data_IF_592295290476
#
_entry.id   IF_592295290476
#
_cell.length_a   1.000
_cell.length_b   1.000
_cell.length_c   1.000
_cell.angle_alpha   90.00
_cell.angle_beta   90.00
_cell.angle_gamma   90.00
#
_symmetry.space_group_name_H-M   'P 1'
#
loop_
_entity.id
_entity.type
_entity.pdbx_description
1 polymer ?
#
# COMPACT_ATOMS: atom_id res chain seq x y z
N UNK A 1 -5.16 6.75 -19.91
CA UNK A 1 -6.08 6.51 -20.08
C UNK A 1 -6.77 6.92 -18.45
N UNK A 2 -8.03 7.36 -18.17
CA UNK A 2 -8.01 7.80 -16.67
C UNK A 2 -10.24 6.95 -16.89
N UNK A 3 -9.73 6.46 -15.43
CA UNK A 3 -10.99 5.81 -15.02
C UNK A 3 -11.37 6.87 -13.84
N UNK A 4 -12.77 7.00 -14.26
CA UNK A 4 -13.61 7.72 -13.23
C UNK A 4 -13.12 9.07 -12.62
N UNK A 5 -12.06 9.98 -13.87
CA UNK A 5 -11.48 11.55 -13.64
C UNK A 5 -9.85 10.81 -12.61
N UNK A 6 -9.72 9.69 -12.12
CA UNK A 6 -8.61 9.29 -11.91
C UNK A 6 -7.40 8.53 -12.68
N UNK A 7 -6.41 9.25 -12.89
CA UNK A 7 -5.34 8.24 -13.36
C UNK A 7 -4.93 7.01 -13.06
N UNK A 8 -4.73 5.51 -13.64
CA UNK A 8 -5.02 4.39 -13.59
C UNK A 8 -3.66 4.30 -12.43
N UNK A 9 -2.59 5.01 -12.77
CA UNK A 9 -1.09 5.12 -12.05
C UNK A 9 -1.09 5.12 -10.90
N UNK A 10 -2.52 6.16 -10.76
CA UNK A 10 -2.69 6.42 -9.01
C UNK A 10 -3.22 5.23 -8.22
N UNK A 11 -4.10 4.94 -9.02
CA UNK A 11 -4.97 3.78 -8.24
C UNK A 11 -3.93 2.44 -7.93
N UNK A 12 -2.95 2.13 -9.43
CA UNK A 12 -2.08 1.17 -9.18
C UNK A 12 -1.24 1.21 -7.79
N UNK A 13 -0.52 2.63 -7.91
CA UNK A 13 0.04 2.80 -6.32
C UNK A 13 -0.30 2.59 -5.44
N UNK A 14 -1.93 3.04 -5.03
CA UNK A 14 -2.01 2.79 -3.91
C UNK A 14 -2.79 1.07 -3.45
N UNK A 15 -2.75 0.53 -4.39
CA UNK A 15 -3.06 -0.47 -4.72
C UNK A 15 -1.62 -1.47 -4.34
N UNK A 16 -0.73 -1.06 -4.46
CA UNK A 16 0.43 -2.05 -4.93
C UNK A 16 1.18 -1.52 -2.99
N UNK A 17 1.26 -0.38 -2.61
CA UNK A 17 1.40 0.13 -1.19
C UNK A 17 0.74 -0.68 -0.37
N UNK A 18 -0.61 -0.07 -0.62
CA UNK A 18 -1.64 -0.85 0.39
C UNK A 18 -1.34 -2.08 0.65
N UNK A 19 -0.97 -3.23 -0.45
CA UNK A 19 -1.03 -4.52 -0.25
C UNK A 19 0.53 -4.75 0.48
N UNK A 20 1.50 -4.09 0.50
CA UNK A 20 2.72 -3.88 1.34
C UNK A 20 2.52 -3.44 2.08
N UNK A 21 1.90 -2.62 3.14
CA UNK A 21 1.69 -2.39 4.51
C UNK A 21 1.07 -3.06 5.17
N UNK A 22 -0.18 -3.97 4.39
CA UNK A 22 -0.90 -4.46 4.51
C UNK A 22 -0.41 -6.10 4.90
N UNK A 23 0.39 -6.87 4.63
CA UNK A 23 0.64 -8.01 3.72
C UNK A 23 2.19 -7.80 4.67
N UNK A 24 3.48 -6.99 4.47
CA UNK A 24 4.51 -6.80 4.91
C UNK A 24 4.47 -7.27 6.38
N UNK A 25 3.74 -6.51 7.54
CA UNK A 25 4.01 -6.15 8.67
C UNK A 25 3.65 -7.53 9.57
N UNK A 26 2.67 -8.34 8.21
CA UNK A 26 2.38 -10.03 8.73
C UNK A 26 3.20 -10.64 8.56
N UNK A 27 3.77 -10.60 7.50
CA UNK A 27 4.81 -11.37 6.98
C UNK A 27 6.15 -11.27 7.45
N UNK A 28 6.57 -10.55 7.95
CA UNK A 28 7.71 -10.00 9.15
C UNK A 28 7.49 -10.99 10.27
N UNK A 29 5.96 -10.85 11.09
CA UNK A 29 5.94 -11.53 11.99
C UNK A 29 5.75 -13.03 11.70
N UNK A 30 5.20 -13.34 10.59
CA UNK A 30 4.61 -14.53 10.12
C UNK A 30 6.56 -15.48 10.47
N UNK A 31 7.64 -14.80 9.65
CA UNK A 31 8.90 -15.21 9.06
C UNK A 31 9.61 -15.64 10.28
N UNK A 32 9.47 -14.41 11.92
CA UNK A 32 9.85 -14.72 12.85
C UNK A 32 9.42 -15.89 13.62
N UNK A 33 7.93 -16.35 13.17
CA UNK A 33 7.38 -17.79 13.76
C UNK A 33 7.92 -18.78 12.91
N UNK A 34 8.60 -18.23 11.88
CA UNK A 34 8.93 -19.64 10.92
C UNK A 34 10.58 -19.99 11.34
N UNK A 35 11.47 -19.04 11.56
CA UNK A 35 12.46 -19.39 11.99
C UNK A 35 12.88 -18.84 13.22
N UNK A 36 12.39 -19.53 14.82
CA UNK A 36 12.86 -18.72 15.73
C UNK A 36 14.35 -17.91 15.93
N UNK A 37 15.16 -18.94 15.52
CA UNK A 37 16.88 -18.28 15.87
C UNK A 37 17.00 -16.96 15.31
N UNK A 38 16.36 -16.47 14.47
CA UNK A 38 16.05 -15.09 13.69
C UNK A 38 14.70 -14.44 14.12
N UNK A 39 14.18 -14.88 15.01
CA UNK A 39 12.57 -14.02 15.55
C UNK A 39 12.79 -13.03 15.89
N UNK A 40 13.87 -11.90 16.15
CA UNK A 40 14.21 -10.80 17.07
C UNK A 40 14.65 -9.98 15.47
N UNK A 41 15.59 -10.28 14.73
CA UNK A 41 15.57 -9.79 12.94
C UNK A 41 14.36 -9.98 12.30
N UNK A 42 13.75 -10.73 12.30
CA UNK A 42 12.53 -10.77 11.83
C UNK A 42 11.35 -9.56 12.15
N UNK A 43 11.32 -9.64 13.38
CA UNK A 43 10.14 -9.22 13.72
C UNK A 43 10.24 -7.44 13.72
N UNK A 44 11.77 -6.81 13.88
CA UNK A 44 12.50 -5.81 13.59
C UNK A 44 12.31 -5.31 12.13
N UNK A 45 12.41 -6.50 11.68
CA UNK A 45 12.19 -6.22 10.36
C UNK A 45 10.73 -5.50 9.59
N UNK A 46 9.80 -5.90 10.20
CA UNK A 46 7.87 -5.20 10.31
C UNK A 46 8.36 -3.60 10.22
N UNK A 47 9.04 -3.09 11.44
CA UNK A 47 8.95 -1.59 11.42
C UNK A 47 9.69 -1.18 9.91
N UNK A 48 10.62 -1.54 9.57
CA UNK A 48 11.35 -0.90 8.39
C UNK A 48 10.31 -1.46 7.29
N UNK A 49 9.88 -2.20 6.80
CA UNK A 49 8.27 -3.22 5.71
C UNK A 49 7.64 -1.61 5.99
N UNK A 50 7.04 -1.78 7.28
CA UNK A 50 5.90 -0.44 7.16
C UNK A 50 6.53 0.98 7.11
N UNK A 51 7.87 1.48 7.62
CA UNK A 51 8.12 2.82 7.33
C UNK A 51 8.11 3.01 6.03
N UNK A 52 9.29 1.94 5.31
CA UNK A 52 8.90 1.92 3.56
C UNK A 52 7.90 2.10 2.72
N UNK A 53 6.64 1.31 3.37
CA UNK A 53 5.20 0.99 2.61
C UNK A 53 4.58 3.22 3.02
N UNK A 54 4.87 3.51 3.91
CA UNK A 54 4.71 4.93 4.64
C UNK A 54 5.25 5.69 3.63
N UNK A 55 6.47 5.55 3.32
CA UNK A 55 7.31 6.70 2.65
C UNK A 55 6.90 7.00 1.00
N UNK A 56 6.16 5.48 0.64
CA UNK A 56 5.44 5.29 -0.77
C UNK A 56 4.49 5.85 -0.83
N UNK A 57 3.46 5.62 -0.30
CA UNK A 57 2.35 6.03 -0.21
C UNK A 57 2.44 8.17 0.26
N UNK A 58 3.04 8.23 0.90
CA UNK A 58 3.33 9.63 1.20
C UNK A 58 3.73 10.53 0.06
N UNK A 59 5.03 9.61 -0.43
CA UNK A 59 5.54 10.45 -1.33
C UNK A 59 5.28 10.10 -3.06
N UNK A 60 4.34 9.36 -2.63
CA UNK A 60 4.35 9.04 -4.44
C UNK A 60 2.41 8.90 -4.47
N UNK A 61 1.66 8.98 -3.66
CA UNK A 61 -0.04 8.88 -3.45
C UNK A 61 -0.62 10.59 -3.04
N UNK A 62 -0.05 11.50 -2.11
CA UNK A 62 -0.45 12.20 -1.24
C UNK A 62 -0.08 13.31 -2.24
N UNK A 63 0.78 13.77 -3.13
CA UNK A 63 0.64 14.86 -3.87
C UNK A 63 0.11 14.50 -4.88
N UNK A 64 -0.20 13.68 -5.38
CA UNK A 64 -1.51 13.25 -6.48
C UNK A 64 -2.77 13.70 -6.05
N UNK A 65 -2.81 13.12 -4.92
CA UNK A 65 -4.46 12.89 -4.26
C UNK A 65 -4.33 14.69 -4.06
N UNK A 66 -3.63 15.38 -3.55
CA UNK A 66 -3.88 17.15 -3.27
C UNK A 66 -4.18 18.01 -4.38
N UNK A 67 -3.38 17.39 -5.56
CA UNK A 67 -3.66 18.10 -6.94
C UNK A 67 -5.11 17.46 -7.66
N UNK A 68 -5.50 16.49 -7.09
CA UNK A 68 -6.94 16.34 -7.88
C UNK A 68 -8.12 16.81 -6.89
N UNK A 69 -7.59 17.25 -5.63
CA UNK A 69 -8.47 17.55 -4.88
C UNK A 69 -8.84 19.38 -5.19
N UNK A 70 -7.55 19.91 -5.36
CA UNK A 70 -7.10 21.59 -5.78
C UNK A 70 -7.93 21.50 -6.95
N UNK A 71 -8.23 20.50 -7.87
CA UNK A 71 -8.65 20.77 -9.11
C UNK A 71 -10.11 20.47 -8.58
N UNK A 72 -10.61 19.76 -7.90
CA UNK A 72 -11.56 19.61 -7.55
C UNK A 72 -12.59 20.73 -7.28
N UNK A 73 -12.33 21.22 -6.72
CA UNK A 73 -12.03 22.73 -5.58
C UNK A 73 -12.70 23.62 -6.73
N UNK A 74 -11.89 23.95 -7.85
CA UNK A 74 -11.78 25.06 -9.06
C UNK A 74 -12.83 24.42 -9.20
N UNK A 75 -14.02 23.64 -9.74
CA UNK A 75 -15.11 23.27 -10.67
C UNK A 75 -16.58 22.96 -9.99
N UNK A 76 -17.53 23.29 -10.73
CA UNK A 76 -18.79 23.84 -10.42
C UNK A 76 -19.39 22.55 -9.68
N UNK A 77 -18.70 21.29 -10.56
CA UNK A 77 -19.17 19.57 -10.60
C UNK A 77 -18.53 19.17 -9.30
N UNK A 78 -17.46 20.09 -8.56
CA UNK A 78 -16.26 19.21 -7.58
C UNK A 78 -16.48 18.39 -6.46
N UNK A 79 -17.82 18.64 -6.17
CA UNK A 79 -18.12 17.78 -4.65
C UNK A 79 -18.63 16.70 -5.20
N UNK A 80 -19.09 15.68 -6.59
CA UNK A 80 -19.45 14.90 -7.35
C UNK A 80 -18.34 14.06 -8.14
N UNK A 81 -17.11 15.24 -8.39
CA UNK A 81 -15.92 14.35 -9.18
C UNK A 81 -15.31 14.40 -7.93
N UNK A 82 -15.28 14.68 -6.54
CA UNK A 82 -14.08 14.10 -5.22
C UNK A 82 -14.70 12.78 -4.83
N UNK A 83 -16.19 12.77 -4.77
CA UNK A 83 -17.28 11.99 -4.51
C UNK A 83 -16.63 10.24 -4.90
N UNK A 84 -16.80 10.31 -6.59
CA UNK A 84 -16.42 9.64 -7.58
C UNK A 84 -14.48 9.14 -7.47
N UNK A 85 -13.75 10.17 -6.98
CA UNK A 85 -12.13 9.80 -6.73
C UNK A 85 -12.22 9.22 -5.44
N UNK A 86 -12.57 9.77 -4.36
CA UNK A 86 -12.40 8.93 -3.22
C UNK A 86 -13.05 7.37 -3.53
N UNK A 87 -14.59 6.80 -3.89
CA UNK A 87 -14.93 6.08 -4.52
C UNK A 87 -14.37 4.81 -4.59
N UNK A 88 -13.20 5.54 -6.16
CA UNK A 88 -12.27 4.79 -6.95
C UNK A 88 -11.46 4.49 -5.57
N UNK A 89 -10.43 5.60 -5.17
CA UNK A 89 -9.69 5.21 -4.26
C UNK A 89 -9.83 4.25 -3.17
N UNK A 90 -10.72 4.03 -2.98
CA UNK A 90 -11.71 3.09 -1.66
C UNK A 90 -11.41 1.54 -2.40
N UNK A 91 -12.08 1.66 -3.56
CA UNK A 91 -12.27 0.31 -4.08
C UNK A 91 -10.21 0.04 -4.73
N UNK A 92 -9.78 0.93 -4.88
CA UNK A 92 -7.96 0.60 -4.85
C UNK A 92 -7.53 -0.02 -3.68
N UNK A 93 -7.81 0.49 -2.72
CA UNK A 93 -7.19 0.29 -0.99
C UNK A 93 -7.73 -0.87 -0.92
N UNK A 94 -9.00 -1.62 -1.25
CA UNK A 94 -9.86 -2.81 -0.97
C UNK A 94 -9.30 -3.86 -1.98
N UNK A 95 -8.62 -3.78 -3.60
CA UNK A 95 -7.85 -4.36 -4.22
C UNK A 95 -6.87 -4.77 -3.85
N UNK A 96 -6.04 -3.88 -3.08
CA UNK A 96 -5.06 -3.92 -2.23
C UNK A 96 -4.81 -4.68 -0.94
N UNK A 97 -5.74 -4.93 -0.23
CA UNK A 97 -6.19 -5.73 1.13
C UNK A 97 -6.07 -7.18 0.19
N UNK A 98 -6.62 -6.98 -0.95
CA UNK A 98 -7.25 -8.77 -1.24
C UNK A 98 -5.81 -8.61 -1.76
N UNK A 99 -4.78 -8.02 -2.64
CA UNK A 99 -3.73 -8.46 -3.26
C UNK A 99 -2.79 -8.77 -2.20
N UNK A 100 -3.15 -8.45 -1.09
CA UNK A 100 -1.63 -8.50 0.14
C UNK A 100 -1.89 -9.79 0.26
N UNK A 101 -2.79 -10.55 0.80
CA UNK A 101 -3.71 -11.91 0.90
C UNK A 101 -2.55 -13.08 0.35
N UNK A 102 -2.33 -12.55 -1.01
CA UNK A 102 -1.79 -13.41 -1.57
C UNK A 102 -0.30 -12.89 -2.01
N UNK A 103 0.46 -11.55 -0.98
CA UNK A 103 1.56 -11.15 -0.58
C UNK A 103 2.38 -11.47 0.20
N UNK A 104 1.26 -12.14 1.20
CA UNK A 104 1.38 -12.53 2.89
C UNK A 104 2.32 -13.66 2.88
N UNK A 105 1.96 -14.88 2.27
CA UNK A 105 2.83 -16.03 2.33
C UNK A 105 3.79 -15.56 1.87
N UNK A 106 4.76 -15.21 0.31
CA UNK A 106 5.59 -15.39 -0.13
C UNK A 106 6.36 -14.01 -0.01
N UNK A 107 5.89 -13.13 0.72
CA UNK A 107 6.58 -12.26 1.64
C UNK A 107 7.05 -12.44 3.11
N UNK A 108 7.05 -13.76 3.73
CA UNK A 108 7.57 -13.91 4.55
C UNK A 108 8.51 -14.72 4.65
N UNK A 109 8.57 -15.68 3.62
CA UNK A 109 9.82 -16.75 2.74
C UNK A 109 10.91 -15.18 2.14
N UNK A 110 10.49 -14.38 1.68
CA UNK A 110 11.48 -13.47 0.76
C UNK A 110 11.96 -13.03 2.17
N UNK A 111 10.98 -11.93 3.23
CA UNK A 111 11.99 -11.53 4.59
C UNK A 111 12.84 -12.57 5.07
N UNK A 112 12.20 -13.83 5.59
CA UNK A 112 13.37 -14.93 6.05
C UNK A 112 14.97 -15.07 5.26
N UNK A 113 14.30 -15.21 3.64
CA UNK A 113 15.82 -15.24 2.98
C UNK A 113 16.84 -14.39 3.20
N UNK A 114 16.35 -13.10 3.47
CA UNK A 114 16.90 -11.85 3.69
C UNK A 114 18.13 -11.57 4.68
N UNK A 115 17.21 -12.17 5.77
CA UNK A 115 17.56 -12.33 6.98
C UNK A 115 18.33 -13.56 7.14
N UNK A 116 18.12 -14.67 6.48
CA UNK A 116 19.13 -15.80 6.56
C UNK A 116 21.09 -15.26 6.18
N UNK A 117 20.37 -14.40 5.10
CA UNK A 117 21.79 -13.64 4.01
C UNK A 117 23.10 -13.30 5.09
#
# INVERSE_FOLDING_TARGET
>A
LRIGGIPKRIMLINMFATAIYTAGVLSALYASFLNPDYATNASTASGLVNGFATILLTVLLDPRIALLTERALQSESGAESMSKMYGWLMISRLLGTLLAQLLFVPGAYWILWIIEL
#
